data_IF_985842919337
#
_entry.id   IF_985842919337
#
_cell.length_a   1.000
_cell.length_b   1.000
_cell.length_c   1.000
_cell.angle_alpha   90.00
_cell.angle_beta   90.00
_cell.angle_gamma   90.00
#
_symmetry.space_group_name_H-M   'P 1'
#
loop_
_entity.id
_entity.type
_entity.pdbx_description
1 polymer ?
#
# COMPACT_ATOMS: atom_id res chain seq x y z
N UNK A 1 12.22 -13.97 10.82
CA UNK A 1 11.23 -13.34 11.32
C UNK A 1 10.44 -13.48 10.41
N UNK A 2 9.47 -12.91 11.99
CA UNK A 2 7.72 -12.89 11.19
C UNK A 2 7.70 -11.80 9.99
N UNK A 3 6.98 -12.35 8.97
CA UNK A 3 6.40 -11.20 7.93
C UNK A 3 5.20 -11.07 8.39
N UNK A 4 4.84 -9.65 8.18
CA UNK A 4 3.43 -9.21 8.42
C UNK A 4 2.57 -8.52 7.07
N UNK A 5 1.33 -9.16 6.78
CA UNK A 5 1.00 -8.59 5.64
C UNK A 5 -0.04 -7.33 6.24
N UNK A 6 0.10 -6.38 5.58
CA UNK A 6 -1.14 -5.22 5.74
C UNK A 6 -2.16 -5.26 4.47
N UNK A 7 -3.20 -5.54 4.64
CA UNK A 7 -4.45 -5.60 3.72
C UNK A 7 -5.06 -3.94 3.81
N UNK A 8 -5.39 -3.17 2.85
CA UNK A 8 -5.78 -2.34 2.40
C UNK A 8 -6.77 -2.44 2.09
N UNK A 9 -7.55 -1.52 1.70
CA UNK A 9 -8.86 -1.24 0.47
C UNK A 9 -8.56 0.70 -0.08
N UNK A 10 -8.76 0.81 -1.22
CA UNK A 10 -8.70 2.00 -1.74
C UNK A 10 -10.39 2.66 -1.22
N UNK A 11 -10.50 3.87 -0.55
CA UNK A 11 -11.69 5.19 -0.78
C UNK A 11 -11.85 5.34 -1.84
N UNK A 12 -13.20 5.71 -1.88
CA UNK A 12 -13.75 6.00 -3.51
C UNK A 12 -12.92 7.56 -3.99
N UNK A 13 -11.99 8.20 -2.96
CA UNK A 13 -11.45 9.07 -3.98
C UNK A 13 -9.84 8.69 -3.90
N UNK A 14 -9.09 7.81 -3.30
CA UNK A 14 -7.91 6.94 -3.91
C UNK A 14 -8.40 6.30 -5.03
N UNK A 15 -9.52 5.36 -5.56
CA UNK A 15 -9.82 4.99 -6.51
C UNK A 15 -9.50 5.74 -7.70
N UNK A 16 -10.21 6.80 -7.98
CA UNK A 16 -10.36 7.99 -8.59
C UNK A 16 -8.95 8.54 -8.95
N UNK A 17 -7.93 8.95 -7.62
CA UNK A 17 -6.46 8.98 -8.05
C UNK A 17 -5.37 7.76 -7.82
N UNK A 18 -5.84 6.96 -8.63
CA UNK A 18 -5.19 5.80 -8.58
C UNK A 18 -3.75 6.22 -9.60
N UNK A 19 -3.66 7.05 -10.29
CA UNK A 19 -2.35 7.44 -10.69
C UNK A 19 -1.22 8.10 -9.83
N UNK A 20 -1.95 8.30 -8.77
CA UNK A 20 -0.96 9.14 -8.05
C UNK A 20 -0.53 7.91 -6.64
N UNK A 21 -1.24 6.40 -6.75
CA UNK A 21 -0.40 5.24 -5.99
C UNK A 21 0.97 5.12 -5.40
N UNK A 22 1.78 5.37 -7.13
CA UNK A 22 3.33 5.12 -6.69
C UNK A 22 3.88 5.75 -6.03
N UNK A 23 3.21 7.42 -5.93
CA UNK A 23 3.51 8.68 -5.01
C UNK A 23 3.27 8.30 -3.29
N UNK A 24 1.92 7.05 -3.46
CA UNK A 24 1.66 7.16 -1.62
C UNK A 24 2.39 5.98 -1.77
N UNK A 25 2.86 4.82 -2.31
CA UNK A 25 3.32 3.66 -1.98
C UNK A 25 5.25 4.31 -1.89
N UNK A 26 5.49 5.06 -1.84
CA UNK A 26 7.03 6.02 -1.84
C UNK A 26 6.88 6.70 -0.54
N UNK A 27 5.51 7.28 -0.74
CA UNK A 27 5.32 7.86 1.31
C UNK A 27 5.23 6.47 1.93
N UNK A 28 4.35 5.69 1.70
CA UNK A 28 4.55 4.69 2.80
C UNK A 28 5.44 4.07 3.12
N UNK A 29 6.07 4.40 2.13
CA UNK A 29 7.82 3.29 2.33
C UNK A 29 8.24 4.08 3.53
N UNK A 30 8.67 5.69 3.06
CA UNK A 30 9.36 6.30 3.82
C UNK A 30 8.20 6.39 5.22
N UNK A 31 7.16 6.36 5.38
CA UNK A 31 6.08 6.22 6.48
C UNK A 31 7.18 5.13 7.43
N UNK A 32 6.99 3.62 6.72
CA UNK A 32 7.29 2.29 7.78
C UNK A 32 8.80 2.68 8.11
N UNK A 33 9.94 3.15 7.33
CA UNK A 33 11.42 3.34 7.31
C UNK A 33 11.02 4.20 8.86
N UNK A 34 10.34 5.33 8.49
CA UNK A 34 10.60 5.89 10.13
C UNK A 34 10.28 5.55 11.59
N UNK A 35 9.74 4.58 11.25
CA UNK A 35 9.20 3.25 12.35
C UNK A 35 9.98 2.29 12.69
N UNK A 36 11.21 2.05 11.87
CA UNK A 36 11.96 0.80 11.90
C UNK A 36 11.51 0.22 11.10
N UNK A 37 10.22 0.10 10.21
CA UNK A 37 9.50 -0.81 10.07
C UNK A 37 9.93 -0.84 8.04
N UNK A 38 10.11 -2.27 7.77
CA UNK A 38 10.97 -2.60 6.08
C UNK A 38 9.94 -3.16 5.29
N UNK A 39 9.28 -2.31 4.67
CA UNK A 39 8.42 -2.62 3.24
C UNK A 39 8.94 -3.65 2.35
N UNK A 40 8.58 -4.90 2.52
CA UNK A 40 9.34 -6.29 1.13
C UNK A 40 8.96 -5.53 -0.02
N UNK A 41 7.66 -6.35 0.13
CA UNK A 41 6.82 -5.96 -1.10
C UNK A 41 5.47 -5.63 -1.39
N UNK A 42 5.25 -5.32 -2.28
CA UNK A 42 3.72 -4.40 -2.09
C UNK A 42 2.95 -4.98 -3.21
N UNK A 43 1.68 -5.74 -2.86
CA UNK A 43 1.03 -7.00 -4.10
C UNK A 43 -0.68 -5.56 -4.31
N UNK A 44 -0.87 -6.05 -5.62
CA UNK A 44 -2.28 -5.81 -6.17
C UNK A 44 -2.90 -7.06 -6.18
N UNK A 45 -4.39 -7.07 -5.44
CA UNK A 45 -4.97 -8.54 -4.95
C UNK A 45 -5.92 -7.60 -6.36
N UNK A 46 -6.35 -8.80 -7.37
CA UNK A 46 -7.27 -8.69 -8.67
C UNK A 46 -8.57 -9.67 -7.42
N UNK A 47 -9.30 -8.92 -6.93
CA UNK A 47 -10.56 -9.85 -6.50
C UNK A 47 -11.43 -8.63 -5.26
N UNK A 48 -11.84 -9.27 -4.28
CA UNK A 48 -12.90 -8.83 -3.00
C UNK A 48 -11.71 -7.93 -2.38
N UNK A 49 -10.45 -7.38 -2.19
CA UNK A 49 -9.61 -6.87 -1.71
C UNK A 49 -8.98 -5.97 -3.04
N UNK A 50 -9.13 -6.03 -4.48
CA UNK A 50 -8.50 -5.39 -5.11
C UNK A 50 -8.84 -4.00 -4.89
N UNK A 51 -7.57 -3.08 -4.58
CA UNK A 51 -7.44 -1.63 -4.45
C UNK A 51 -7.29 -1.15 -6.16
N UNK A 52 -8.81 -1.41 -6.34
CA UNK A 52 -8.80 -0.96 -8.21
C UNK A 52 -10.00 -0.14 -7.64
#
# INVERSE_FOLDING_TARGET
MPTYIVLGHFTDQGIRAVRDSLKREDAFRKQCEKVGAQVKDIYRTMGRYDLG
#
